data_IF_721886523486
#
_entry.id   IF_721886523486
#
_cell.length_a   1.000
_cell.length_b   1.000
_cell.length_c   1.000
_cell.angle_alpha   90.00
_cell.angle_beta   90.00
_cell.angle_gamma   90.00
#
_symmetry.space_group_name_H-M   'P 1'
#
loop_
_entity.id
_entity.type
_entity.pdbx_description
1 polymer ?
#
# COMPACT_ATOMS: atom_id res chain seq x y z
N UNK A 1 24.58 6.91 25.40
CA UNK A 1 25.93 5.52 24.71
C UNK A 1 25.95 4.58 24.59
N UNK A 2 24.81 3.97 24.30
CA UNK A 2 24.06 2.45 24.03
C UNK A 2 23.51 2.23 22.52
N UNK A 3 23.58 3.38 21.62
CA UNK A 3 22.92 3.43 19.98
C UNK A 3 24.14 2.85 19.05
N UNK A 4 25.21 3.55 19.66
CA UNK A 4 26.24 3.57 18.29
C UNK A 4 26.82 1.42 18.04
N UNK A 5 26.53 1.03 19.29
CA UNK A 5 26.61 -0.53 19.37
C UNK A 5 25.70 -0.76 18.56
N UNK A 6 24.31 -1.16 18.76
CA UNK A 6 23.94 -1.57 17.40
C UNK A 6 23.56 -1.09 15.91
N UNK A 7 24.01 0.03 15.52
CA UNK A 7 24.14 0.20 13.99
C UNK A 7 25.34 -0.36 13.52
N UNK A 8 26.35 -0.47 14.02
CA UNK A 8 27.51 -1.19 14.11
C UNK A 8 26.97 -2.64 13.24
N UNK A 9 26.56 -3.30 14.71
CA UNK A 9 26.00 -4.56 14.39
C UNK A 9 24.95 -4.82 13.02
N UNK A 10 24.13 -4.15 13.08
CA UNK A 10 23.56 -4.29 11.37
C UNK A 10 24.12 -3.81 10.30
N UNK A 11 25.23 -2.74 10.48
CA UNK A 11 25.69 -2.28 9.14
C UNK A 11 27.21 -3.91 8.89
N UNK A 12 27.41 -4.50 9.80
CA UNK A 12 27.73 -5.77 9.61
C UNK A 12 27.44 -7.28 9.37
N UNK A 13 25.98 -6.67 9.10
CA UNK A 13 24.99 -7.92 8.73
C UNK A 13 24.57 -7.24 7.25
N UNK A 14 24.25 -6.63 6.82
CA UNK A 14 24.27 -5.64 5.78
C UNK A 14 25.58 -6.10 4.52
N UNK A 15 26.42 -6.01 5.25
CA UNK A 15 27.84 -6.07 4.58
C UNK A 15 28.29 -7.72 4.60
N UNK A 16 27.47 -8.93 5.29
CA UNK A 16 27.74 -10.03 5.13
C UNK A 16 26.58 -10.41 3.64
N UNK A 17 25.35 -9.65 3.89
CA UNK A 17 24.43 -10.20 2.70
C UNK A 17 24.71 -9.71 1.62
N UNK A 18 25.38 -8.45 1.13
CA UNK A 18 26.42 -8.11 0.26
C UNK A 18 27.27 -9.19 -0.57
N UNK A 19 27.96 -9.62 0.04
CA UNK A 19 29.14 -10.65 -0.43
C UNK A 19 28.14 -11.60 -0.34
N UNK A 20 27.21 -12.71 -0.25
CA UNK A 20 26.41 -13.49 -0.14
C UNK A 20 25.62 -13.24 -1.72
N UNK A 21 25.18 -12.28 -1.96
CA UNK A 21 24.35 -12.12 -2.88
C UNK A 21 25.71 -11.86 -4.27
N UNK A 22 26.64 -11.37 -4.06
CA UNK A 22 27.56 -11.16 -5.04
C UNK A 22 28.21 -12.47 -5.57
N UNK A 23 28.67 -13.20 -4.31
CA UNK A 23 28.91 -14.74 -4.77
C UNK A 23 28.24 -15.61 -5.50
N UNK A 24 26.92 -15.60 -5.48
CA UNK A 24 25.81 -16.11 -6.00
C UNK A 24 25.59 -15.35 -7.15
N UNK A 25 25.70 -14.04 -7.93
CA UNK A 25 25.75 -13.68 -9.03
C UNK A 25 27.27 -14.01 -9.76
N UNK A 26 27.90 -14.12 -9.05
CA UNK A 26 29.26 -14.90 -9.49
C UNK A 26 29.09 -16.13 -10.47
N UNK A 27 28.65 -16.94 -8.98
CA UNK A 27 28.48 -18.20 -9.67
C UNK A 27 27.42 -18.56 -10.84
N UNK A 28 26.54 -17.04 -11.18
CA UNK A 28 25.50 -17.63 -12.21
C UNK A 28 25.93 -17.18 -13.55
N UNK A 29 26.79 -15.73 -12.88
CA UNK A 29 27.70 -16.24 -14.55
C UNK A 29 28.74 -17.51 -14.92
N UNK A 30 29.51 -17.53 -14.22
CA UNK A 30 29.70 -19.12 -14.55
C UNK A 30 29.31 -20.15 -15.00
N UNK A 31 28.04 -20.21 -14.21
CA UNK A 31 26.98 -20.96 -15.14
C UNK A 31 27.29 -20.82 -16.43
N UNK A 32 26.72 -19.49 -16.91
CA UNK A 32 26.41 -18.97 -17.56
C UNK A 32 27.37 -19.32 -19.19
N UNK A 33 28.98 -19.32 -18.18
CA UNK A 33 30.01 -19.32 -19.48
C UNK A 33 30.04 -20.50 -20.20
N UNK A 34 29.84 -21.14 -19.51
CA UNK A 34 30.03 -22.55 -19.65
C UNK A 34 29.23 -23.48 -20.04
N UNK A 35 28.18 -23.40 -20.87
CA UNK A 35 27.21 -23.51 -21.73
C UNK A 35 27.40 -23.67 -23.18
N UNK A 36 28.00 -24.48 -23.74
CA UNK A 36 28.29 -24.15 -25.25
C UNK A 36 27.00 -24.09 -26.23
N UNK A 37 26.85 -23.62 -27.13
CA UNK A 37 25.34 -23.15 -27.96
C UNK A 37 25.60 -25.16 -28.27
N UNK A 38 24.34 -25.40 -28.33
CA UNK A 38 23.51 -26.24 -29.33
C UNK A 38 22.00 -25.61 -29.73
N UNK A 39 22.75 -25.22 -31.04
CA UNK A 39 21.19 -24.51 -31.62
C UNK A 39 20.85 -26.05 -32.35
N UNK A 40 19.37 -26.47 -32.22
CA UNK A 40 18.67 -27.18 -32.87
C UNK A 40 17.63 -26.67 -33.43
N UNK A 41 17.88 -26.13 -34.56
CA UNK A 41 16.88 -26.06 -35.43
C UNK A 41 15.45 -27.09 -35.71
N UNK A 42 14.84 -26.55 -34.79
CA UNK A 42 13.61 -27.38 -34.73
C UNK A 42 12.73 -26.60 -35.43
N UNK A 43 10.98 -27.17 -36.62
CA UNK A 43 10.72 -25.64 -37.34
C UNK A 43 8.94 -26.44 -36.76
N UNK A 44 8.96 -25.24 -35.71
CA UNK A 44 7.37 -24.42 -35.41
C UNK A 44 6.22 -25.10 -36.51
N UNK A 45 5.17 -26.49 -35.80
CA UNK A 45 4.00 -26.61 -36.84
C UNK A 45 3.23 -25.81 -36.16
N UNK A 46 1.98 -25.41 -36.82
CA UNK A 46 1.37 -24.78 -36.57
C UNK A 46 -0.10 -25.31 -36.01
N UNK A 47 -0.75 -25.17 -34.90
CA UNK A 47 -2.09 -25.43 -34.61
C UNK A 47 -3.12 -24.91 -33.54
N UNK A 48 -3.72 -23.91 -33.98
CA UNK A 48 -4.51 -23.08 -33.25
C UNK A 48 -5.79 -23.86 -32.99
N UNK A 49 -5.99 -24.11 -31.90
CA UNK A 49 -7.60 -24.51 -31.16
C UNK A 49 -8.37 -23.58 -30.63
N UNK A 50 -9.17 -22.83 -31.57
CA UNK A 50 -9.97 -21.76 -30.59
C UNK A 50 -10.56 -23.02 -29.62
N UNK A 51 -11.16 -22.62 -28.53
CA UNK A 51 -11.85 -23.60 -27.71
C UNK A 51 -13.28 -22.41 -27.14
N UNK A 52 -14.52 -22.17 -27.75
CA UNK A 52 -15.29 -21.49 -27.53
C UNK A 52 -16.10 -22.34 -26.36
N UNK A 53 -15.98 -21.42 -25.14
CA UNK A 53 -17.35 -22.28 -24.02
C UNK A 53 -18.29 -21.10 -23.90
N UNK A 54 -19.68 -21.83 -24.54
CA UNK A 54 -21.14 -20.97 -23.81
C UNK A 54 -21.27 -22.14 -22.55
N UNK A 55 -21.39 -20.96 -21.64
CA UNK A 55 -22.11 -21.59 -20.38
C UNK A 55 -23.50 -20.53 -19.81
N UNK A 56 -24.36 -20.91 -20.60
CA UNK A 56 -25.68 -20.96 -19.79
C UNK A 56 -26.36 -19.77 -18.58
N UNK A 57 -27.28 -19.15 -19.06
CA UNK A 57 -28.19 -18.70 -18.49
C UNK A 57 -28.99 -19.60 -17.52
N UNK A 58 -29.55 -19.44 -16.23
CA UNK A 58 -30.41 -20.43 -15.31
C UNK A 58 -30.58 -19.33 -14.13
N UNK A 59 -31.63 -19.06 -13.68
CA UNK A 59 -32.30 -19.35 -12.14
C UNK A 59 -31.94 -18.07 -10.96
N UNK A 60 -32.81 -17.33 -9.87
CA UNK A 60 -34.01 -18.14 -9.92
C UNK A 60 -34.53 -16.45 -9.61
N UNK A 61 -35.97 -15.78 -9.69
CA UNK A 61 -36.64 -14.75 -9.70
C UNK A 61 -37.23 -14.87 -8.38
N UNK A 62 -37.01 -14.86 -7.12
CA UNK A 62 -37.63 -14.75 -5.74
C UNK A 62 -38.70 -13.44 -5.53
N UNK A 63 -39.69 -13.43 -5.55
CA UNK A 63 -40.54 -12.37 -5.37
C UNK A 63 -40.85 -12.64 -3.96
N UNK A 64 -40.28 -11.89 -3.01
CA UNK A 64 -40.21 -11.62 -1.72
C UNK A 64 -41.33 -10.44 -1.38
N UNK A 65 -42.54 -11.10 -0.77
CA UNK A 65 -43.86 -9.91 -0.57
C UNK A 65 -43.51 -8.31 0.45
N UNK A 66 -43.95 -7.54 0.17
CA UNK A 66 -43.77 -6.44 0.83
C UNK A 66 -44.98 -6.02 1.81
N UNK A 67 -44.23 -6.71 3.08
CA UNK A 67 -45.13 -6.72 3.80
C UNK A 67 -44.80 -4.56 4.33
N UNK A 68 -45.50 -4.32 3.82
CA UNK A 68 -46.21 -2.97 4.06
C UNK A 68 -45.77 -2.43 6.51
N UNK A 69 -44.29 -2.12 6.38
CA UNK A 69 -44.67 -1.48 7.82
C UNK A 69 -44.76 -0.12 7.91
N UNK A 70 -45.47 0.23 8.60
CA UNK A 70 -46.42 1.12 8.80
C UNK A 70 -44.84 1.93 10.10
N UNK A 71 -43.82 2.58 9.25
CA UNK A 71 -43.10 3.09 10.02
C UNK A 71 -43.47 4.50 11.16
N UNK A 72 -43.52 4.07 12.10
CA UNK A 72 -44.12 5.52 13.25
C UNK A 72 -42.63 6.26 13.19
N UNK A 73 -42.76 7.31 12.66
CA UNK A 73 -41.89 8.13 12.35
C UNK A 73 -41.12 8.88 13.62
N UNK A 74 -40.05 8.46 14.44
CA UNK A 74 -39.78 8.70 15.86
C UNK A 74 -39.28 9.97 15.50
N UNK A 75 -39.49 10.54 16.58
CA UNK A 75 -38.83 12.31 16.68
C UNK A 75 -37.37 12.47 15.97
N UNK A 76 -37.00 13.56 15.11
CA UNK A 76 -35.88 13.64 14.45
C UNK A 76 -35.43 13.88 15.67
N UNK A 77 -34.45 12.62 16.12
CA UNK A 77 -33.18 13.17 17.24
C UNK A 77 -32.35 14.39 16.88
N UNK A 78 -32.42 15.69 17.86
CA UNK A 78 -31.54 16.55 17.29
C UNK A 78 -30.17 16.48 17.02
N UNK A 79 -29.62 16.38 15.93
CA UNK A 79 -28.29 16.23 16.06
C UNK A 79 -27.33 16.80 16.39
N UNK A 80 -26.92 15.98 17.84
CA UNK A 80 -26.10 16.43 18.51
C UNK A 80 -24.81 16.65 17.64
N UNK A 81 -23.97 17.29 17.58
CA UNK A 81 -22.75 17.33 17.03
C UNK A 81 -21.59 16.96 17.65
N UNK A 82 -21.41 15.74 17.28
CA UNK A 82 -19.98 14.87 17.60
C UNK A 82 -18.82 14.99 17.67
N UNK A 83 -18.62 15.03 18.68
CA UNK A 83 -16.84 15.69 19.01
C UNK A 83 -15.95 14.44 19.50
N UNK A 84 -14.94 14.52 18.81
CA UNK A 84 -13.52 13.34 18.74
C UNK A 84 -13.56 13.34 20.04
N UNK A 85 -13.04 12.18 20.89
CA UNK A 85 -12.17 12.01 22.24
C UNK A 85 -11.09 12.66 21.67
N UNK A 86 -10.06 12.51 21.06
CA UNK A 86 -8.97 13.08 20.98
C UNK A 86 -8.87 14.80 21.26
N UNK A 87 -9.84 15.30 21.11
CA UNK A 87 -9.83 16.22 20.57
C UNK A 87 -9.46 17.06 19.80
N UNK A 88 -9.65 16.56 18.44
CA UNK A 88 -9.60 16.87 16.90
C UNK A 88 -10.80 17.69 16.39
N UNK A 89 -11.68 18.05 17.66
CA UNK A 89 -13.19 18.61 17.30
C UNK A 89 -13.92 18.05 16.32
N UNK A 90 -15.24 18.30 15.92
CA UNK A 90 -16.31 17.65 15.25
C UNK A 90 -15.62 17.06 14.63
N UNK A 91 -16.28 15.84 14.37
CA UNK A 91 -16.80 14.82 12.91
C UNK A 91 -16.67 15.39 11.77
N UNK A 92 -16.20 15.38 10.74
CA UNK A 92 -16.08 16.08 9.16
C UNK A 92 -17.52 15.38 8.75
N UNK A 93 -18.36 15.81 8.29
CA UNK A 93 -19.04 15.28 7.22
C UNK A 93 -18.79 14.53 6.08
N UNK A 94 -19.88 13.27 6.24
CA UNK A 94 -19.34 12.04 5.78
C UNK A 94 -20.29 12.39 4.26
N UNK A 95 -19.58 12.09 2.60
CA UNK A 95 -19.87 12.55 1.61
C UNK A 95 -21.41 11.29 1.38
N UNK A 96 -22.38 12.12 1.03
CA UNK A 96 -23.48 11.01 0.98
C UNK A 96 -22.93 9.29 -0.20
N UNK A 97 -22.19 9.37 -1.02
CA UNK A 97 -21.16 8.36 -1.71
C UNK A 97 -20.29 7.87 -1.21
N UNK A 98 -19.81 7.92 -0.04
CA UNK A 98 -18.93 7.68 0.87
C UNK A 98 -19.26 6.42 1.46
N UNK A 99 -18.28 5.25 1.10
CA UNK A 99 -18.26 3.60 1.41
C UNK A 99 -18.94 3.51 2.80
N UNK A 100 -18.60 3.91 3.20
CA UNK A 100 -18.06 3.79 5.57
C UNK A 100 -19.51 5.37 5.92
N UNK A 101 -20.56 4.86 5.76
CA UNK A 101 -21.13 6.30 6.27
C UNK A 101 -21.66 6.10 7.50
N UNK A 102 -21.14 5.06 8.69
CA UNK A 102 -21.23 4.64 9.80
C UNK A 102 -19.73 5.30 10.13
N UNK A 103 -18.63 5.21 9.85
CA UNK A 103 -17.80 5.27 10.26
C UNK A 103 -17.00 6.14 11.19
N UNK A 104 -17.59 6.95 11.83
CA UNK A 104 -17.73 7.58 13.30
C UNK A 104 -18.86 7.10 14.56
N UNK A 105 -19.45 6.68 14.04
CA UNK A 105 -20.48 5.63 14.81
C UNK A 105 -19.80 5.11 16.16
N UNK A 106 -20.02 5.31 17.40
CA UNK A 106 -19.52 4.65 18.52
C UNK A 106 -18.93 3.17 18.48
N UNK A 107 -20.25 2.49 17.62
CA UNK A 107 -20.45 0.97 17.06
C UNK A 107 -19.35 0.18 16.55
N UNK A 108 -18.94 1.62 15.59
CA UNK A 108 -18.06 1.18 14.84
C UNK A 108 -16.39 1.62 14.75
N UNK A 109 -16.50 2.63 14.97
CA UNK A 109 -15.07 2.96 15.90
C UNK A 109 -14.63 1.84 16.97
N UNK A 110 -15.91 1.36 17.93
CA UNK A 110 -15.15 0.18 19.04
C UNK A 110 -14.89 -0.89 18.56
N UNK A 111 -15.40 -1.24 17.18
CA UNK A 111 -14.87 -2.55 16.23
C UNK A 111 -13.89 -2.44 15.36
N UNK A 112 -13.63 -1.10 15.07
CA UNK A 112 -12.79 -1.31 13.34
C UNK A 112 -11.61 -1.78 13.61
N UNK A 113 -10.76 -0.79 14.95
CA UNK A 113 -9.42 -1.07 15.27
C UNK A 113 -9.38 -0.43 16.76
N UNK A 114 -7.47 -0.77 17.19
CA UNK A 114 -7.68 0.19 18.82
C UNK A 114 -8.12 0.83 19.05
N UNK A 115 -9.74 1.70 19.76
CA UNK A 115 -10.48 2.32 19.93
C UNK A 115 -9.74 3.55 20.36
N UNK A 116 -8.67 3.73 21.25
CA UNK A 116 -8.00 4.49 22.05
C UNK A 116 -6.59 4.83 21.45
N UNK A 117 -6.35 4.57 20.13
CA UNK A 117 -5.50 4.91 19.47
C UNK A 117 -6.10 6.10 18.34
N UNK A 118 -5.63 7.73 18.40
CA UNK A 118 -5.15 8.83 18.08
C UNK A 118 -5.48 8.48 16.24
N UNK A 119 -4.42 7.91 15.93
CA UNK A 119 -4.09 7.72 14.45
C UNK A 119 -4.83 7.23 13.58
N UNK A 120 -5.86 6.41 14.21
CA UNK A 120 -7.18 5.65 13.44
C UNK A 120 -8.28 6.73 13.04
N UNK A 121 -8.31 7.63 14.02
CA UNK A 121 -9.35 8.81 14.00
C UNK A 121 -8.79 9.50 12.98
N UNK A 122 -7.80 9.65 12.92
CA UNK A 122 -6.63 10.91 11.67
C UNK A 122 -6.61 10.39 10.39
N UNK A 123 -6.43 8.96 10.26
CA UNK A 123 -6.67 8.39 9.32
C UNK A 123 -7.81 8.15 8.39
N UNK A 124 -8.90 8.26 9.46
CA UNK A 124 -10.18 7.99 8.36
C UNK A 124 -10.50 9.97 8.40
N UNK A 125 -9.69 10.59 8.73
CA UNK A 125 -10.27 11.90 8.60
C UNK A 125 -9.69 12.25 7.36
N UNK A 126 -8.32 12.16 6.98
CA UNK A 126 -7.83 12.07 5.86
C UNK A 126 -8.44 11.69 4.54
N UNK A 127 -8.94 10.49 4.88
CA UNK A 127 -8.99 10.08 4.17
C UNK A 127 -10.81 10.60 3.79
N UNK A 128 -11.46 10.84 4.60
CA UNK A 128 -12.71 11.70 4.11
C UNK A 128 -12.38 13.05 3.47
N UNK A 129 -11.15 13.58 3.83
CA UNK A 129 -10.90 14.91 2.82
C UNK A 129 -10.22 14.12 1.62
N UNK A 130 -9.41 13.46 1.36
CA UNK A 130 -9.18 12.91 -0.01
C UNK A 130 -10.23 12.78 -0.60
N UNK A 131 -11.17 12.25 -0.20
CA UNK A 131 -12.73 11.75 -1.08
C UNK A 131 -13.08 13.36 -1.35
N UNK A 132 -13.18 13.93 -0.67
CA UNK A 132 -13.73 15.22 -0.86
C UNK A 132 -12.84 16.17 -2.47
N UNK A 133 -11.61 15.50 -2.12
CA UNK A 133 -11.08 16.38 -3.02
C UNK A 133 -11.09 15.68 -4.50
N UNK A 134 -11.75 14.28 -4.50
CA UNK A 134 -11.69 13.95 -5.86
C UNK A 134 -11.14 12.61 -5.78
N UNK A 135 -10.10 12.22 -4.84
CA UNK A 135 -9.28 11.17 -4.75
C UNK A 135 -10.41 9.62 -4.17
N UNK A 136 -10.73 9.22 -4.75
CA UNK A 136 -11.68 7.70 -3.76
C UNK A 136 -11.27 6.48 -3.89
N UNK A 137 -10.18 6.16 -4.92
CA UNK A 137 -9.85 4.76 -4.82
C UNK A 137 -9.01 4.91 -4.07
N UNK A 138 -8.74 5.17 -2.41
CA UNK A 138 -7.77 4.97 -1.56
C UNK A 138 -8.46 4.03 -0.88
N UNK A 139 -7.36 2.55 -1.24
CA UNK A 139 -8.03 1.23 -0.82
C UNK A 139 -7.60 0.96 0.94
N UNK A 140 -6.86 1.93 1.50
CA UNK A 140 -6.13 1.93 2.52
C UNK A 140 -5.16 2.86 3.31
N UNK A 141 -4.57 3.16 4.21
CA UNK A 141 -3.46 4.03 4.96
C UNK A 141 -2.45 3.52 5.44
N UNK A 142 -1.36 3.68 5.06
CA UNK A 142 -0.26 3.59 6.05
C UNK A 142 0.52 4.19 6.93
N UNK A 143 0.65 4.37 8.04
CA UNK A 143 1.68 5.27 8.99
C UNK A 143 2.76 4.45 9.32
N UNK A 144 3.93 6.02 9.22
CA UNK A 144 5.38 6.02 9.93
C UNK A 144 5.23 6.40 11.46
N UNK A 145 5.52 5.17 11.78
CA UNK A 145 5.80 5.38 13.38
C UNK A 145 6.73 6.22 13.77
N UNK A 146 7.98 6.73 12.83
CA UNK A 146 8.96 7.58 12.87
C UNK A 146 8.74 8.88 12.73
N UNK A 147 8.06 9.10 11.33
CA UNK A 147 7.73 10.19 10.78
C UNK A 147 6.12 10.95 11.01
N UNK A 148 5.70 10.24 11.26
CA UNK A 148 4.25 10.86 11.59
C UNK A 148 3.26 10.44 10.15
N UNK A 149 3.86 10.65 9.32
CA UNK A 149 3.39 10.57 7.96
C UNK A 149 2.67 9.43 7.50
N UNK A 150 1.48 9.89 6.60
CA UNK A 150 0.50 9.24 6.50
C UNK A 150 0.84 8.69 4.62
N UNK A 151 0.55 7.68 4.23
CA UNK A 151 0.65 7.01 2.72
C UNK A 151 -0.44 6.59 2.51
N UNK A 152 -1.29 7.06 1.65
CA UNK A 152 -2.51 6.48 1.40
C UNK A 152 -1.99 5.47 0.38
N UNK A 153 -2.97 4.39 0.17
CA UNK A 153 -2.74 3.06 -0.86
C UNK A 153 -3.76 3.52 -2.13
N UNK A 154 -2.87 4.38 -3.43
CA UNK A 154 -3.71 4.78 -4.20
C UNK A 154 -3.17 4.39 -5.39
N UNK A 155 -4.09 3.38 -5.90
CA UNK A 155 -3.92 2.85 -7.53
C UNK A 155 -2.82 3.45 -8.10
N UNK A 156 -1.58 2.80 -8.76
CA UNK A 156 -0.42 3.61 -9.60
C UNK A 156 0.26 4.85 -8.69
N UNK A 157 0.15 4.60 -7.12
CA UNK A 157 1.40 5.34 -6.37
C UNK A 157 1.81 4.54 -5.69
N UNK A 158 3.44 4.90 -5.08
CA UNK A 158 4.23 4.20 -4.72
C UNK A 158 4.86 5.38 -3.33
N UNK A 159 5.13 4.87 -2.66
CA UNK A 159 6.27 5.70 -1.41
C UNK A 159 7.32 4.78 -1.06
N UNK A 160 8.55 5.46 -1.92
CA UNK A 160 9.74 5.10 -1.52
C UNK A 160 11.19 5.61 -0.28
N UNK A 161 11.20 4.97 0.03
CA UNK A 161 12.45 5.56 1.16
C UNK A 161 13.94 4.54 -0.01
N UNK A 162 14.80 5.82 -0.40
CA UNK A 162 15.72 5.29 -0.96
C UNK A 162 16.75 5.03 -0.08
N UNK A 163 17.83 4.18 -0.78
CA UNK A 163 19.32 4.14 -0.10
C UNK A 163 20.33 5.42 -1.02
N UNK A 164 21.13 6.33 -0.85
CA UNK A 164 21.34 7.33 -2.14
C UNK A 164 22.29 6.64 -3.17
N UNK A 165 23.01 5.77 -2.20
CA UNK A 165 24.16 5.15 -2.97
C UNK A 165 24.38 3.85 -2.05
N UNK A 166 24.22 2.75 -3.84
CA UNK A 166 24.79 1.38 -3.38
C UNK A 166 25.95 0.85 -4.28
N UNK A 167 26.90 0.48 -3.55
CA UNK A 167 28.23 0.27 -4.30
C UNK A 167 28.38 -1.25 -3.53
N UNK A 168 28.49 -2.33 -4.89
CA UNK A 168 28.75 -3.53 -4.21
C UNK A 168 30.23 -3.51 -5.25
N UNK A 169 31.41 -4.23 -4.39
CA UNK A 169 32.63 -4.14 -4.93
C UNK A 169 33.02 -2.84 -5.65
N UNK A 170 32.46 -2.20 -5.38
CA UNK A 170 32.68 -0.94 -5.86
C UNK A 170 32.45 -0.33 -7.23
N UNK A 171 31.58 -0.93 -7.77
CA UNK A 171 30.64 -0.87 -9.04
C UNK A 171 29.09 0.09 -8.12
N UNK A 172 29.16 1.12 -8.78
CA UNK A 172 27.92 1.30 -8.48
C UNK A 172 26.78 1.37 -9.13
N UNK A 173 25.29 0.58 -8.22
CA UNK A 173 24.25 0.21 -8.79
C UNK A 173 23.21 1.79 -8.42
N UNK A 174 22.05 1.36 -9.13
CA UNK A 174 21.10 2.27 -9.00
C UNK A 174 20.90 3.08 -7.99
N UNK A 175 19.80 3.68 -7.33
CA UNK A 175 19.15 3.75 -5.79
C UNK A 175 18.24 2.43 -5.44
N UNK A 176 18.85 2.31 -4.46
CA UNK A 176 18.47 1.03 -3.78
C UNK A 176 17.01 1.38 -3.03
N UNK A 177 16.09 0.39 -3.10
CA UNK A 177 14.75 0.86 -2.20
C UNK A 177 15.12 0.12 -1.01
N UNK A 178 14.94 1.45 0.01
CA UNK A 178 14.84 0.73 1.48
C UNK A 178 13.51 -0.09 1.83
N UNK A 179 12.50 0.90 1.92
CA UNK A 179 10.85 0.35 1.85
C UNK A 179 10.26 1.35 0.66
N UNK A 180 9.42 0.24 0.81
CA UNK A 180 8.33 0.95 -0.14
C UNK A 180 6.65 0.83 0.42
N UNK A 181 5.76 1.42 0.52
CA UNK A 181 4.06 1.67 0.28
C UNK A 181 3.70 1.84 -0.47
N UNK A 182 2.64 1.19 -0.92
CA UNK A 182 1.59 1.76 -2.03
C UNK A 182 0.24 1.00 -1.56
N UNK A 183 -0.19 0.99 -2.90
CA UNK A 183 -1.64 -0.07 -3.23
C UNK A 183 -1.09 -1.51 -3.09
N UNK A 184 -2.09 -2.28 -2.69
CA UNK A 184 -0.93 -3.92 -2.37
C UNK A 184 -0.84 -4.28 -3.81
N UNK A 185 -1.94 -4.09 -4.90
CA UNK A 185 -2.07 -4.79 -6.25
C UNK A 185 -0.34 -4.34 -6.78
N UNK A 186 0.19 -3.01 -6.65
CA UNK A 186 0.87 -2.45 -7.09
C UNK A 186 2.41 -3.03 -6.54
N UNK A 187 2.06 -3.22 -5.36
CA UNK A 187 3.59 -3.57 -4.54
C UNK A 187 3.51 -5.00 -4.60
N UNK A 188 2.07 -6.03 -4.63
CA UNK A 188 2.75 -7.26 -5.38
C UNK A 188 3.55 -7.77 -6.81
N UNK A 189 3.32 -6.41 -7.69
CA UNK A 189 3.93 -6.56 -8.52
C UNK A 189 5.72 -6.00 -8.70
N UNK A 190 5.98 -5.11 -8.07
CA UNK A 190 7.14 -5.29 -6.95
C UNK A 190 7.90 -6.18 -6.15
N UNK A 191 6.74 -7.49 -5.86
CA UNK A 191 7.63 -8.34 -4.94
C UNK A 191 8.07 -9.58 -6.18
N UNK A 192 7.17 -9.33 -7.09
CA UNK A 192 7.68 -10.52 -8.42
C UNK A 192 8.56 -10.27 -9.21
N UNK A 193 9.24 -9.10 -8.90
CA UNK A 193 10.03 -8.74 -9.66
C UNK A 193 11.32 -8.33 -8.68
N UNK A 194 11.40 -9.28 -7.67
CA UNK A 194 12.22 -9.50 -7.06
C UNK A 194 12.80 -10.70 -6.17
N UNK A 195 12.16 -11.67 -7.42
CA UNK A 195 12.19 -13.44 -7.42
C UNK A 195 14.01 -13.77 -6.97
N UNK A 196 14.26 -13.43 -7.17
CA UNK A 196 15.99 -13.65 -6.74
C UNK A 196 16.54 -13.38 -5.61
N UNK A 197 15.52 -12.91 -4.63
CA UNK A 197 16.16 -12.34 -3.21
C UNK A 197 17.32 -10.98 -3.56
N UNK A 198 17.45 -10.71 -4.75
CA UNK A 198 17.77 -8.97 -4.91
C UNK A 198 17.44 -7.91 -4.40
N UNK A 199 17.95 -7.00 -3.87
CA UNK A 199 17.37 -5.89 -3.92
C UNK A 199 16.55 -5.08 -4.73
N UNK A 200 15.72 -4.53 -4.79
CA UNK A 200 15.01 -3.75 -5.64
C UNK A 200 15.57 -2.32 -5.66
N UNK A 201 15.75 -2.27 -6.99
CA UNK A 201 16.50 -0.75 -7.23
C UNK A 201 15.01 0.08 -8.18
N UNK A 202 16.01 1.20 -8.15
CA UNK A 202 14.73 2.08 -8.88
C UNK A 202 14.52 1.49 -10.48
N UNK A 203 15.29 0.89 -11.37
CA UNK A 203 15.07 0.31 -12.22
C UNK A 203 14.26 -0.99 -12.32
N UNK A 204 13.42 -1.60 -11.08
CA UNK A 204 12.68 -2.60 -11.10
C UNK A 204 11.76 -1.74 -11.19
N UNK A 205 11.39 -0.81 -10.61
CA UNK A 205 9.68 -0.05 -10.86
C UNK A 205 9.33 0.17 -12.36
N UNK A 206 7.94 -0.44 -12.06
CA UNK A 206 7.00 -0.14 -13.91
C UNK A 206 7.15 1.22 -14.11
N UNK A 207 7.33 1.34 -15.25
CA UNK A 207 7.31 2.84 -15.64
C UNK A 207 5.86 3.69 -15.59
N UNK A 208 4.54 2.55 -15.32
CA UNK A 208 3.77 3.48 -14.89
C UNK A 208 2.92 3.91 -13.88
N UNK A 209 4.02 3.57 -12.52
CA UNK A 209 3.92 3.52 -11.42
C UNK A 209 4.66 5.46 -11.27
N UNK A 210 3.55 6.26 -10.55
CA UNK A 210 4.28 7.33 -9.69
C UNK A 210 4.54 6.70 -8.85
N UNK A 211 6.28 7.12 -8.94
CA UNK A 211 7.17 7.27 -7.48
C UNK A 211 7.00 8.80 -6.84
N UNK A 212 6.87 8.39 -5.11
CA UNK A 212 7.00 9.63 -4.45
C UNK A 212 7.96 9.56 -3.35
N UNK A 213 8.94 10.21 -2.77
CA UNK A 213 9.46 10.22 -1.94
C UNK A 213 8.80 9.49 -0.73
N UNK A 214 9.15 8.91 0.74
CA UNK A 214 8.56 8.69 1.65
C UNK A 214 8.31 10.16 2.50
N UNK A 215 9.35 11.11 2.46
CA UNK A 215 9.13 12.31 3.13
C UNK A 215 8.05 13.34 2.39
N UNK A 216 7.36 13.27 1.16
CA UNK A 216 6.14 13.58 0.42
C UNK A 216 5.18 12.74 1.08
N UNK A 217 5.25 11.77 2.08
CA UNK A 217 3.97 11.60 3.06
C UNK A 217 2.95 12.80 3.43
N UNK A 218 1.69 12.48 3.90
CA UNK A 218 0.58 13.40 4.07
C UNK A 218 0.81 13.48 5.91
N UNK A 219 1.35 14.63 6.20
CA UNK A 219 1.19 15.41 7.92
C UNK A 219 -0.37 15.41 8.06
N UNK A 220 -0.65 14.56 8.74
CA UNK A 220 -2.40 14.43 8.84
C UNK A 220 -2.38 15.93 9.97
N UNK A 221 -1.74 16.51 10.47
CA UNK A 221 -2.10 17.71 11.34
C UNK A 221 -1.85 18.93 10.34
N UNK A 222 -0.77 19.35 9.42
CA UNK A 222 -1.24 20.05 8.30
C UNK A 222 -2.22 19.72 7.25
N UNK A 223 -2.33 18.68 6.89
CA UNK A 223 -3.57 17.98 6.12
C UNK A 223 -4.54 18.67 6.41
N UNK A 224 -5.46 18.38 7.61
CA UNK A 224 -6.54 18.44 8.46
C UNK A 224 -6.59 19.75 8.81
N UNK A 225 -5.59 20.90 8.47
CA UNK A 225 -5.56 21.77 9.37
C UNK A 225 -5.66 21.97 11.05
N UNK A 226 -5.24 21.02 11.97
CA UNK A 226 -5.44 21.03 13.33
C UNK A 226 -4.32 21.78 13.82
N UNK A 227 -4.23 21.41 15.06
CA UNK A 227 -3.57 21.88 16.11
C UNK A 227 -2.26 20.30 16.19
N UNK A 228 -0.84 20.59 15.93
CA UNK A 228 0.26 19.65 16.17
C UNK A 228 0.24 19.64 17.86
N UNK A 229 0.43 17.97 18.23
CA UNK A 229 0.40 18.32 19.61
C UNK A 229 1.74 18.38 19.90
N UNK A 230 2.07 18.99 21.67
CA UNK A 230 3.41 19.37 21.77
C UNK A 230 4.40 18.49 22.29
#
# INVERSE_FOLDING_TARGET
MVNEHAEDLQFESELKEAQELADQIKAQQKLKEESPNSISDTPIDASAEETSIEHTSGLDVLNSEKTKTEQTAMPLATDEVRVSKFGFGPYPELPADFPYQDLFDASTLDNVHDPDNPNYELMYRVRVKLWKQGVRDVLGMSTSRRTGLFYPSIPGTIYVEWVPRWTVFGQEFGRKIRSVKGNPDDMEVLRDGSEDGRPLLESDIPSHLKVLDMSEGIDPYDFLDLPKPK
#
